data_IF_040855897768
#
_entry.id   IF_040855897768
#
_cell.length_a   1.000
_cell.length_b   1.000
_cell.length_c   1.000
_cell.angle_alpha   90.00
_cell.angle_beta   90.00
_cell.angle_gamma   90.00
#
_symmetry.space_group_name_H-M   'P 1'
#
loop_
_entity.id
_entity.type
_entity.pdbx_description
1 polymer ?
#
# COMPACT_ATOMS: atom_id res chain seq x y z
N UNK A 1 -21.59 -10.56 -10.11
CA UNK A 1 -20.66 -10.91 -10.26
C UNK A 1 -20.14 -9.17 -11.52
N UNK A 2 -21.00 -9.13 -12.25
CA UNK A 2 -21.24 -7.74 -13.57
C UNK A 2 -21.14 -6.37 -12.47
N UNK A 3 -22.13 -6.19 -11.40
CA UNK A 3 -22.50 -5.00 -10.48
C UNK A 3 -21.10 -4.71 -9.76
N UNK A 4 -20.27 -6.06 -9.06
CA UNK A 4 -19.11 -5.85 -8.16
C UNK A 4 -18.36 -5.21 -9.16
N UNK A 5 -17.97 -5.09 -10.23
CA UNK A 5 -16.88 -4.66 -10.91
C UNK A 5 -17.47 -3.77 -11.55
N UNK A 6 -18.96 -3.08 -11.40
CA UNK A 6 -19.11 -1.67 -11.48
C UNK A 6 -18.76 -0.79 -10.22
N UNK A 7 -19.03 -1.01 -8.93
CA UNK A 7 -18.71 -1.02 -7.78
C UNK A 7 -17.09 -0.85 -7.38
N UNK A 8 -16.50 -1.41 -7.78
CA UNK A 8 -14.87 -1.26 -8.20
C UNK A 8 -14.21 -0.17 -9.09
N UNK A 9 -14.80 0.38 -10.46
CA UNK A 9 -14.53 1.08 -11.02
C UNK A 9 -15.11 2.71 -10.75
N UNK A 10 -16.08 2.74 -10.22
CA UNK A 10 -16.92 3.32 -9.17
C UNK A 10 -15.38 4.09 -8.50
N UNK A 11 -15.05 3.17 -7.43
CA UNK A 11 -14.43 3.40 -5.91
C UNK A 11 -13.00 3.38 -6.08
N UNK A 12 -12.74 3.33 -7.45
CA UNK A 12 -11.25 3.11 -7.72
C UNK A 12 -10.56 4.62 -8.85
N UNK A 13 -11.49 5.56 -9.15
CA UNK A 13 -11.19 6.59 -10.00
C UNK A 13 -10.57 6.62 -11.08
N UNK A 14 -10.41 5.85 -11.91
CA UNK A 14 -9.23 5.75 -13.17
C UNK A 14 -10.38 6.09 -14.13
N UNK A 15 -9.68 7.41 -14.52
CA UNK A 15 -10.88 7.81 -15.82
C UNK A 15 -10.19 7.10 -17.34
N UNK A 16 -10.92 6.29 -17.75
CA UNK A 16 -9.96 5.87 -19.40
C UNK A 16 -10.80 6.53 -19.86
N UNK A 17 -10.07 7.67 -20.92
CA UNK A 17 -10.49 8.36 -21.86
C UNK A 17 -9.99 7.35 -23.17
N UNK A 18 -10.71 6.92 -24.24
CA UNK A 18 -11.93 7.71 -25.32
C UNK A 18 -12.31 7.70 -26.16
N UNK A 19 -13.26 7.31 -26.94
CA UNK A 19 -13.78 7.71 -28.51
C UNK A 19 -15.33 7.09 -27.95
N UNK A 20 -16.14 7.93 -29.00
CA UNK A 20 -16.11 9.35 -29.79
C UNK A 20 -17.41 8.70 -30.97
N UNK A 21 -18.94 9.59 -31.38
CA UNK A 21 -19.41 9.40 -32.19
C UNK A 21 -20.86 9.78 -31.99
N UNK A 22 -21.34 11.10 -32.65
CA UNK A 22 -22.50 11.44 -32.32
C UNK A 22 -23.68 11.12 -33.11
N UNK A 23 -24.90 11.37 -32.61
CA UNK A 23 -26.37 12.06 -33.27
C UNK A 23 -27.65 11.79 -32.99
N UNK A 24 -28.28 13.14 -32.87
CA UNK A 24 -29.59 13.52 -33.30
C UNK A 24 -30.83 12.78 -32.84
N UNK A 25 -31.58 13.57 -32.14
CA UNK A 25 -32.96 13.24 -31.68
C UNK A 25 -34.26 13.58 -32.62
N UNK A 26 -35.62 13.70 -32.72
CA UNK A 26 -36.55 13.81 -31.36
C UNK A 26 -38.00 12.66 -31.23
N UNK A 27 -38.23 12.33 -30.32
CA UNK A 27 -39.85 12.18 -30.37
C UNK A 27 -40.42 12.37 -29.11
N UNK A 28 -42.23 12.83 -29.30
CA UNK A 28 -42.49 13.47 -28.71
C UNK A 28 -43.61 12.24 -26.77
N UNK A 29 -43.62 12.96 -25.82
CA UNK A 29 -45.05 13.20 -25.38
C UNK A 29 -46.03 12.18 -24.94
N UNK A 30 -45.94 11.40 -24.06
CA UNK A 30 -47.51 11.34 -23.00
C UNK A 30 -47.01 11.14 -21.47
N UNK A 31 -47.89 11.97 -20.48
CA UNK A 31 -47.73 11.91 -19.00
C UNK A 31 -48.64 10.44 -18.56
N UNK A 32 -48.13 10.29 -17.30
CA UNK A 32 -49.08 9.51 -16.56
C UNK A 32 -48.66 9.75 -14.99
N UNK A 33 -49.37 9.94 -13.99
CA UNK A 33 -49.33 9.88 -12.34
C UNK A 33 -48.87 8.99 -11.99
N UNK A 34 -48.59 8.87 -10.69
CA UNK A 34 -48.70 7.62 -10.05
C UNK A 34 -47.62 8.30 -8.27
N UNK A 35 -47.92 7.59 -7.67
CA UNK A 35 -47.59 8.42 -6.36
C UNK A 35 -46.68 8.38 -5.38
N UNK A 36 -46.24 9.47 -4.17
CA UNK A 36 -45.39 9.28 -3.34
C UNK A 36 -45.43 8.33 -2.55
N UNK A 37 -44.33 7.27 -2.99
CA UNK A 37 -44.11 6.27 -1.91
C UNK A 37 -43.27 6.87 -1.06
N UNK A 38 -43.22 7.29 0.38
CA UNK A 38 -42.06 7.61 1.40
C UNK A 38 -40.86 6.30 0.90
N UNK A 39 -39.89 6.65 0.42
CA UNK A 39 -38.74 5.71 0.87
C UNK A 39 -38.24 5.50 1.84
N UNK A 40 -38.18 4.84 2.63
CA UNK A 40 -37.33 4.76 3.94
C UNK A 40 -35.89 4.73 3.69
N UNK A 41 -35.56 5.86 4.32
CA UNK A 41 -33.84 5.70 4.56
C UNK A 41 -33.26 4.52 4.35
N UNK A 42 -32.17 4.22 3.43
CA UNK A 42 -31.91 2.91 3.30
C UNK A 42 -30.87 3.00 4.75
N UNK A 43 -30.52 2.01 5.30
CA UNK A 43 -30.13 1.75 6.47
C UNK A 43 -28.27 2.09 5.71
N UNK A 44 -27.70 3.22 6.34
CA UNK A 44 -26.29 3.46 6.02
C UNK A 44 -25.78 1.98 6.35
N UNK A 45 -24.85 0.99 5.43
CA UNK A 45 -23.74 0.57 5.53
C UNK A 45 -23.54 0.40 7.02
N UNK A 46 -23.34 -0.59 8.05
CA UNK A 46 -22.83 -0.85 9.48
C UNK A 46 -21.17 -0.71 9.16
N UNK A 47 -21.10 0.81 9.83
CA UNK A 47 -20.10 0.74 9.92
C UNK A 47 -18.65 -0.64 10.50
N UNK A 48 -17.97 -0.50 9.63
CA UNK A 48 -16.59 -2.14 10.25
C UNK A 48 -16.67 -1.87 11.10
N UNK A 49 -16.36 -3.10 12.31
CA UNK A 49 -15.96 -2.71 13.74
C UNK A 49 -14.13 -2.55 13.16
N UNK A 50 -14.39 -0.70 14.18
CA UNK A 50 -13.07 -0.18 13.94
C UNK A 50 -12.02 -1.36 14.21
N UNK A 51 -10.72 -1.06 14.17
CA UNK A 51 -9.72 -1.32 14.55
C UNK A 51 -9.79 -0.75 16.05
N UNK A 52 -9.53 -1.44 17.25
CA UNK A 52 -8.86 -0.82 18.67
C UNK A 52 -8.08 -0.23 18.60
N UNK A 53 -8.21 0.62 19.60
CA UNK A 53 -7.11 2.17 19.67
C UNK A 53 -5.61 1.96 19.62
N UNK A 54 -4.71 2.65 18.98
CA UNK A 54 -3.13 2.11 18.87
C UNK A 54 -2.59 2.32 20.32
N UNK A 55 -1.72 1.61 20.15
CA UNK A 55 -0.53 2.07 21.19
C UNK A 55 0.04 3.62 21.24
N UNK A 56 -0.50 4.23 22.70
CA UNK A 56 0.29 5.45 22.58
C UNK A 56 1.66 5.78 21.62
N UNK A 57 1.53 6.57 21.08
CA UNK A 57 3.18 7.08 20.55
C UNK A 57 4.06 7.08 21.30
N UNK A 58 5.93 6.68 21.52
CA UNK A 58 6.81 6.86 22.52
C UNK A 58 7.53 7.85 21.95
N UNK A 59 7.50 8.87 22.60
CA UNK A 59 8.25 10.71 21.93
C UNK A 59 9.80 9.43 21.92
N UNK A 60 10.46 8.89 22.86
CA UNK A 60 11.80 7.88 22.72
C UNK A 60 12.52 7.48 21.15
N UNK A 61 10.97 6.80 20.93
CA UNK A 61 10.76 5.85 19.33
C UNK A 61 10.87 6.89 18.44
N UNK A 62 10.15 8.27 18.34
CA UNK A 62 9.80 9.02 17.03
C UNK A 62 11.22 10.25 17.25
N UNK A 63 12.12 9.92 18.53
CA UNK A 63 13.40 10.57 18.21
C UNK A 63 14.39 9.75 17.51
N UNK A 64 14.21 8.34 17.94
CA UNK A 64 15.20 6.79 17.28
C UNK A 64 14.65 7.16 16.02
N UNK A 65 14.03 7.68 15.47
CA UNK A 65 13.55 7.41 14.62
C UNK A 65 13.98 8.73 13.41
N UNK A 66 13.77 9.80 14.01
CA UNK A 66 14.14 11.14 13.38
C UNK A 66 15.62 10.55 12.61
N UNK A 67 16.37 10.13 14.39
CA UNK A 67 18.04 10.25 14.14
C UNK A 67 18.62 9.05 12.99
N UNK A 68 17.86 8.37 12.93
CA UNK A 68 17.44 7.65 11.55
C UNK A 68 17.46 7.85 10.75
N UNK A 69 16.57 8.78 10.35
CA UNK A 69 15.85 9.41 9.26
C UNK A 69 17.20 10.33 8.61
N UNK A 70 17.61 11.40 9.87
CA UNK A 70 19.39 12.19 9.06
C UNK A 70 19.84 11.37 9.20
N UNK A 71 20.57 9.98 9.48
CA UNK A 71 21.02 9.03 9.22
C UNK A 71 21.44 8.78 7.66
N UNK A 72 19.91 8.14 7.38
CA UNK A 72 19.54 7.89 5.61
C UNK A 72 19.78 8.81 4.81
N UNK A 73 19.26 10.01 5.26
CA UNK A 73 19.66 11.83 4.17
C UNK A 73 21.09 12.06 3.85
N UNK A 74 21.96 11.43 4.72
CA UNK A 74 23.64 11.61 4.28
C UNK A 74 23.90 10.27 3.62
N UNK A 75 23.65 9.64 3.54
CA UNK A 75 23.78 8.15 3.46
C UNK A 75 24.14 7.89 1.58
N UNK A 76 25.55 7.48 1.90
CA UNK A 76 26.37 7.09 0.28
C UNK A 76 27.03 6.16 0.10
N UNK A 77 26.81 5.04 0.89
CA UNK A 77 26.70 3.52 0.83
C UNK A 77 27.12 2.98 -0.88
N UNK A 78 25.72 3.34 -1.44
CA UNK A 78 25.33 3.23 -2.93
C UNK A 78 25.77 4.43 -3.77
N UNK A 79 26.93 4.04 -4.81
CA UNK A 79 27.60 5.53 -5.15
C UNK A 79 26.39 6.23 -6.28
N UNK A 80 25.84 5.10 -7.12
CA UNK A 80 24.95 5.61 -8.14
C UNK A 80 23.73 6.12 -7.34
N UNK A 81 22.94 5.08 -6.54
CA UNK A 81 21.74 5.63 -6.16
C UNK A 81 21.86 7.28 -5.48
N UNK A 82 23.35 7.33 -4.98
CA UNK A 82 23.46 8.52 -3.83
C UNK A 82 23.82 9.89 -4.87
N UNK A 83 24.06 9.43 -6.13
CA UNK A 83 24.54 10.57 -7.06
C UNK A 83 23.53 10.81 -8.26
N UNK A 84 22.34 9.65 -8.04
CA UNK A 84 20.98 9.71 -9.01
C UNK A 84 19.75 10.25 -7.94
N UNK A 85 19.89 10.22 -7.13
CA UNK A 85 18.42 10.75 -6.12
C UNK A 85 18.12 11.96 -6.10
N UNK A 86 17.11 12.52 -5.82
CA UNK A 86 16.77 14.08 -5.73
C UNK A 86 17.01 14.14 -3.97
N UNK A 87 16.66 13.01 -2.91
CA UNK A 87 16.46 12.88 -1.80
C UNK A 87 15.91 11.55 -1.61
N UNK A 88 16.33 11.50 -0.38
CA UNK A 88 15.50 9.75 0.49
C UNK A 88 14.29 9.82 1.01
N UNK A 89 14.03 8.64 0.95
CA UNK A 89 12.38 8.28 1.10
C UNK A 89 12.59 7.44 2.26
N UNK A 90 12.86 8.18 3.14
CA UNK A 90 12.60 7.15 4.33
C UNK A 90 11.50 5.87 5.43
N UNK A 91 10.27 6.88 5.45
CA UNK A 91 9.21 6.30 5.46
C UNK A 91 7.74 7.46 5.61
N UNK A 92 6.49 7.00 5.92
CA UNK A 92 5.38 7.70 6.01
C UNK A 92 5.05 6.65 7.40
N UNK A 93 4.03 7.40 7.97
CA UNK A 93 3.61 6.91 9.09
C UNK A 93 3.58 6.78 10.32
N UNK A 94 3.16 6.63 11.38
CA UNK A 94 3.59 6.75 12.69
C UNK A 94 4.65 5.77 13.67
N UNK A 95 4.84 6.01 14.55
CA UNK A 95 6.48 4.81 15.24
C UNK A 95 5.39 3.87 15.49
N UNK A 96 4.16 3.83 16.43
CA UNK A 96 2.94 3.14 17.16
C UNK A 96 2.59 2.59 15.88
N UNK A 97 2.67 2.42 15.17
CA UNK A 97 1.81 1.34 13.69
C UNK A 97 2.07 0.11 14.06
N UNK A 98 1.23 -0.64 13.82
CA UNK A 98 0.93 -1.80 14.23
C UNK A 98 1.04 -2.69 13.01
N UNK A 99 0.99 -2.12 11.83
CA UNK A 99 0.81 -2.48 10.10
C UNK A 99 2.13 -1.78 9.50
N UNK A 100 3.15 -2.50 9.34
CA UNK A 100 4.10 -2.24 8.28
C UNK A 100 3.80 -2.86 6.70
N UNK A 101 3.81 -1.92 5.77
CA UNK A 101 4.13 -2.30 4.64
C UNK A 101 5.39 -1.82 4.40
N UNK A 102 5.61 -2.99 3.07
CA UNK A 102 7.45 -2.78 2.64
C UNK A 102 7.22 -3.07 1.39
N UNK A 103 7.34 -1.84 0.79
CA UNK A 103 7.72 -1.92 -1.10
C UNK A 103 9.26 -2.15 -1.47
N UNK A 104 9.53 -1.85 -2.72
CA UNK A 104 10.52 -2.32 -3.35
C UNK A 104 11.53 -0.86 -3.39
N UNK A 105 10.93 0.34 -3.68
CA UNK A 105 12.18 1.39 -3.83
C UNK A 105 11.05 2.22 -4.10
N UNK A 106 11.56 3.94 -4.09
CA UNK A 106 10.90 4.59 -4.22
C UNK A 106 11.11 5.30 -5.56
N UNK A 107 9.91 5.57 -6.31
CA UNK A 107 9.53 5.85 -7.66
C UNK A 107 9.90 7.91 -7.58
N UNK A 108 9.80 8.05 -9.14
CA UNK A 108 9.95 9.22 -9.51
C UNK A 108 8.86 10.42 -8.53
N UNK A 109 7.83 10.32 -8.68
CA UNK A 109 6.96 10.90 -7.68
C UNK A 109 7.01 11.04 -6.01
N UNK A 110 7.51 9.75 -5.55
CA UNK A 110 8.51 9.30 -4.16
C UNK A 110 9.67 10.40 -4.06
N UNK A 111 10.94 10.18 -5.00
CA UNK A 111 12.17 10.81 -4.77
C UNK A 111 11.90 12.21 -4.67
N UNK A 112 10.72 12.72 -5.54
CA UNK A 112 10.33 14.15 -5.79
C UNK A 112 9.96 14.95 -4.16
N UNK A 113 9.23 13.88 -3.83
CA UNK A 113 8.54 14.56 -2.40
C UNK A 113 9.54 14.20 -1.40
N UNK A 114 10.41 13.04 -1.11
CA UNK A 114 10.31 12.30 0.31
C UNK A 114 9.33 11.36 1.07
N UNK A 115 8.70 10.90 -0.04
CA UNK A 115 7.27 10.50 1.10
C UNK A 115 6.83 9.37 0.08
N UNK A 116 6.77 8.08 0.60
CA UNK A 116 6.82 6.59 0.08
C UNK A 116 6.00 6.18 -0.40
N UNK A 117 5.56 5.66 -1.61
CA UNK A 117 4.00 5.62 -2.12
C UNK A 117 3.15 6.85 -2.48
N UNK A 118 3.60 7.74 -3.21
CA UNK A 118 3.03 8.88 -3.49
C UNK A 118 2.27 8.91 -4.85
N UNK A 119 2.96 8.45 -5.76
CA UNK A 119 2.23 8.47 -6.95
C UNK A 119 1.58 7.61 -7.03
N UNK A 120 0.83 7.23 -8.63
CA UNK A 120 0.13 6.58 -8.85
C UNK A 120 -0.03 4.83 -7.97
N UNK A 121 0.92 4.32 -7.93
CA UNK A 121 1.01 2.72 -7.34
C UNK A 121 0.45 3.00 -5.95
N UNK A 122 1.01 4.68 -4.61
CA UNK A 122 0.38 4.42 -3.66
C UNK A 122 -1.06 5.14 -3.68
N UNK A 123 -1.65 6.08 -4.88
CA UNK A 123 -3.35 6.02 -4.60
C UNK A 123 -4.09 4.75 -4.77
N UNK A 124 -3.48 3.80 -5.31
CA UNK A 124 -3.91 2.27 -5.30
C UNK A 124 -3.59 1.74 -4.13
N UNK A 125 -2.50 1.91 -3.63
CA UNK A 125 -1.99 1.46 -1.97
C UNK A 125 -2.98 1.96 -0.84
N UNK A 126 -3.61 3.38 -0.95
CA UNK A 126 -4.27 4.07 0.10
C UNK A 126 -5.66 3.02 -0.53
N UNK A 127 -5.94 3.40 -1.45
CA UNK A 127 -7.22 2.96 -1.22
C UNK A 127 -7.42 1.34 -1.34
N UNK A 128 -6.62 1.12 -1.32
CA UNK A 128 -6.22 -0.95 -0.58
C UNK A 128 -6.84 -1.15 0.70
N UNK A 129 -5.61 0.34 1.07
CA UNK A 129 -5.78 0.23 2.95
C UNK A 129 -7.04 0.63 3.49
N UNK A 130 -7.80 1.66 2.56
CA UNK A 130 -9.01 2.01 3.25
C UNK A 130 -10.02 1.61 3.01
N UNK A 131 -10.31 0.94 2.21
CA UNK A 131 -11.20 -0.02 1.20
C UNK A 131 -10.93 -1.53 1.31
N UNK A 132 -10.09 -1.81 1.39
CA UNK A 132 -9.79 -3.29 1.81
C UNK A 132 -9.79 -4.28 2.90
N UNK A 133 -9.01 -3.11 4.07
CA UNK A 133 -9.01 -3.17 5.85
C UNK A 133 -9.30 -2.32 6.09
N UNK A 134 -10.53 -1.32 5.81
CA UNK A 134 -10.89 -0.58 6.51
C UNK A 134 -10.01 0.76 7.81
N UNK A 135 -8.90 0.72 7.34
CA UNK A 135 -8.06 1.73 7.96
C UNK A 135 -7.57 2.70 7.59
N UNK A 136 -6.91 3.96 8.02
CA UNK A 136 -6.54 4.89 7.07
C UNK A 136 -4.90 4.88 6.76
N UNK A 137 -4.71 5.90 6.09
CA UNK A 137 -2.89 6.01 5.86
C UNK A 137 -1.91 6.19 6.82
N UNK A 138 -2.52 7.16 7.35
CA UNK A 138 -2.38 7.83 8.57
C UNK A 138 -1.87 6.62 9.76
N UNK A 139 -2.68 5.26 9.64
CA UNK A 139 -2.80 4.47 10.61
C UNK A 139 -1.72 3.60 10.43
N UNK A 140 -0.66 3.15 9.33
CA UNK A 140 -0.36 2.29 9.31
C UNK A 140 1.55 2.64 8.72
N UNK A 141 2.26 2.25 8.80
CA UNK A 141 3.46 2.73 8.82
C UNK A 141 4.28 2.19 7.16
N UNK A 142 4.96 2.85 6.24
CA UNK A 142 5.01 2.43 4.83
C UNK A 142 6.40 2.94 4.43
N UNK A 143 7.21 1.93 4.32
CA UNK A 143 8.43 2.03 3.83
C UNK A 143 8.87 1.14 2.71
N UNK A 144 10.27 1.32 1.98
CA UNK A 144 10.71 0.25 1.23
C UNK A 144 12.22 -0.24 1.59
N UNK A 145 12.41 -1.33 1.27
CA UNK A 145 13.70 -1.98 1.19
C UNK A 145 14.99 -0.52 0.11
N UNK A 146 15.08 -0.37 -0.50
CA UNK A 146 15.42 1.05 -0.83
C UNK A 146 15.23 2.28 -0.25
N UNK A 147 16.02 3.12 0.20
CA UNK A 147 15.62 4.53 0.79
C UNK A 147 15.74 5.30 -0.81
N UNK A 148 16.69 5.23 -1.31
CA UNK A 148 16.95 5.74 -2.52
C UNK A 148 16.10 4.75 -4.02
N UNK A 149 15.93 6.15 -4.85
CA UNK A 149 15.58 5.89 -6.03
C UNK A 149 16.41 4.94 -7.01
N UNK A 150 16.43 3.52 -7.65
CA UNK A 150 17.23 3.46 -9.01
C UNK A 150 17.01 4.23 -10.14
N UNK A 151 18.40 4.77 -11.10
CA UNK A 151 17.91 5.26 -12.13
C UNK A 151 17.27 4.58 -13.09
N UNK A 152 16.32 4.86 -13.75
CA UNK A 152 15.44 4.38 -14.62
C UNK A 152 13.91 3.35 -13.74
N UNK A 153 13.74 4.10 -12.33
CA UNK A 153 13.04 2.70 -11.72
C UNK A 153 13.67 1.64 -12.09
N UNK A 154 15.17 1.11 -11.85
CA UNK A 154 15.07 -0.09 -11.87
C UNK A 154 14.74 -1.17 -10.59
N UNK A 155 15.20 -2.52 -10.93
CA UNK A 155 14.73 -3.31 -9.53
C UNK A 155 16.62 -2.94 -9.05
N UNK A 156 16.48 -2.79 -7.66
CA UNK A 156 17.53 -2.63 -6.59
C UNK A 156 18.61 -3.73 -6.60
N UNK A 157 19.60 -3.56 -6.86
CA UNK A 157 20.76 -4.45 -6.75
C UNK A 157 21.00 -5.33 -5.38
N UNK A 158 21.43 -6.84 -5.61
CA UNK A 158 21.69 -7.55 -3.92
C UNK A 158 22.45 -6.85 -2.89
N UNK A 159 23.74 -5.52 -3.38
CA UNK A 159 24.23 -4.64 -2.71
C UNK A 159 24.02 -4.04 -2.20
N UNK A 160 22.84 -2.89 -3.19
CA UNK A 160 22.24 -1.79 -2.52
C UNK A 160 21.15 -2.30 -1.55
N UNK A 161 20.49 -3.11 -1.99
CA UNK A 161 19.49 -3.82 -0.96
C UNK A 161 20.39 -4.17 0.59
N UNK A 162 21.34 -5.25 0.55
CA UNK A 162 21.82 -5.14 1.38
C UNK A 162 22.60 -3.75 2.58
N UNK A 163 22.86 -3.21 1.78
CA UNK A 163 23.34 -1.57 2.15
C UNK A 163 21.84 -1.31 3.20
N UNK A 164 20.95 -1.09 2.45
CA UNK A 164 19.78 -0.56 2.96
C UNK A 164 18.86 -0.98 4.13
N UNK A 165 19.39 -2.77 3.83
CA UNK A 165 18.75 -3.69 4.92
C UNK A 165 18.85 -3.22 6.24
N UNK A 166 19.75 -2.83 6.77
CA UNK A 166 20.16 -2.18 7.85
C UNK A 166 19.40 -1.31 8.55
N UNK A 167 19.17 -0.23 7.82
CA UNK A 167 17.85 0.62 8.19
C UNK A 167 16.66 0.07 8.38
N UNK A 168 16.10 -0.59 7.06
CA UNK A 168 15.08 -1.24 7.26
C UNK A 168 14.98 -2.06 8.83
N UNK A 169 15.71 -2.97 8.74
CA UNK A 169 15.77 -4.01 10.17
C UNK A 169 15.47 -3.08 11.24
N UNK A 170 16.39 -1.65 11.78
CA UNK A 170 15.94 -0.57 12.71
C UNK A 170 15.39 0.22 12.78
N UNK A 171 14.62 0.48 11.84
CA UNK A 171 13.20 0.55 11.62
C UNK A 171 11.92 -0.63 12.14
N UNK A 172 12.01 -1.64 11.79
CA UNK A 172 11.61 -2.83 12.28
C UNK A 172 11.14 -2.85 13.44
N UNK A 173 12.47 -2.99 14.01
CA UNK A 173 13.06 -2.73 15.45
C UNK A 173 12.24 -1.79 16.62
N UNK A 174 12.36 -0.12 15.95
CA UNK A 174 11.92 0.48 16.47
C UNK A 174 10.31 0.50 16.47
N UNK A 175 9.96 0.35 15.50
CA UNK A 175 7.93 0.60 15.20
C UNK A 175 7.72 -0.67 15.84
N UNK A 176 8.20 -1.85 16.24
CA UNK A 176 7.70 -3.09 16.41
C UNK A 176 6.29 -3.53 15.82
N UNK A 177 5.95 -3.70 14.95
CA UNK A 177 5.07 -3.74 14.10
C UNK A 177 4.56 -5.05 14.60
N UNK A 178 2.80 -5.13 14.84
CA UNK A 178 2.52 -6.79 14.97
C UNK A 178 2.38 -8.03 13.88
N UNK A 179 2.53 -6.74 12.47
CA UNK A 179 2.14 -7.52 11.13
C UNK A 179 2.64 -6.81 10.36
N UNK A 180 4.04 -7.41 9.22
CA UNK A 180 4.46 -6.84 8.17
C UNK A 180 3.32 -7.15 6.69
N UNK A 181 3.54 -6.15 5.84
CA UNK A 181 2.96 -6.93 4.70
C UNK A 181 3.98 -6.37 3.42
N UNK A 182 4.49 -7.46 2.76
CA UNK A 182 5.30 -7.08 1.62
C UNK A 182 4.74 -6.44 0.67
N UNK A 183 4.69 -5.77 -0.51
CA UNK A 183 4.19 -5.41 -1.61
C UNK A 183 4.96 -6.24 -2.85
N UNK A 184 4.81 -6.76 -3.49
CA UNK A 184 5.99 -7.57 -4.31
C UNK A 184 6.71 -8.30 -4.29
N UNK A 185 7.43 -9.24 -5.37
CA UNK A 185 8.70 -10.07 -4.99
C UNK A 185 9.46 -9.68 -5.15
N UNK A 186 10.41 -8.04 -5.28
CA UNK A 186 11.24 -7.46 -4.94
C UNK A 186 11.59 -7.63 -2.92
N UNK A 187 10.49 -6.58 -2.87
CA UNK A 187 10.21 -6.41 -1.01
C UNK A 187 10.45 -7.76 -0.48
N UNK A 188 9.90 -8.78 -0.66
CA UNK A 188 9.72 -10.15 0.03
C UNK A 188 10.67 -10.21 -0.26
N UNK A 189 11.62 -10.71 -1.25
CA UNK A 189 13.00 -11.56 -1.56
C UNK A 189 14.24 -10.69 -0.70
N UNK A 190 14.27 -9.82 0.00
CA UNK A 190 15.10 -8.89 0.22
C UNK A 190 14.73 -8.98 1.50
N UNK A 191 13.46 -8.54 2.33
CA UNK A 191 13.25 -8.82 3.83
C UNK A 191 13.23 -10.56 4.16
N UNK A 192 12.77 -11.25 3.33
CA UNK A 192 12.57 -12.71 3.69
C UNK A 192 13.69 -14.13 3.03
N UNK A 193 14.73 -13.02 2.55
CA UNK A 193 15.45 -13.91 1.82
C UNK A 193 14.79 -14.89 0.87
N UNK A 194 13.85 -14.68 0.36
CA UNK A 194 13.51 -16.03 -0.35
C UNK A 194 12.69 -15.79 -2.07
N UNK A 195 13.38 -16.05 -2.66
CA UNK A 195 13.69 -16.08 -4.23
C UNK A 195 12.47 -16.40 -4.81
N UNK A 196 11.89 -16.82 -4.16
CA UNK A 196 10.07 -17.50 -4.82
C UNK A 196 9.39 -16.61 -5.10
N UNK A 197 8.59 -16.82 -6.87
CA UNK A 197 7.97 -15.53 -7.09
C UNK A 197 6.63 -15.16 -6.38
N UNK A 198 6.60 -14.47 -6.17
CA UNK A 198 5.48 -13.62 -5.61
C UNK A 198 4.11 -14.45 -5.68
N UNK A 199 3.51 -15.21 -7.20
CA UNK A 199 2.19 -15.54 -7.37
C UNK A 199 2.21 -16.81 -6.26
N UNK A 200 3.56 -17.38 -6.04
CA UNK A 200 3.48 -18.90 -5.10
C UNK A 200 3.57 -18.65 -3.52
N UNK A 201 4.07 -17.04 -3.67
CA UNK A 201 4.48 -16.79 -2.43
C UNK A 201 3.45 -16.21 -1.39
N UNK A 202 2.62 -15.36 -2.40
CA UNK A 202 1.20 -15.03 -1.84
C UNK A 202 0.03 -15.66 -1.48
N UNK A 203 -0.79 -15.36 -0.23
CA UNK A 203 -1.69 -16.01 0.26
C UNK A 203 -1.13 -16.88 1.40
N UNK A 204 -0.14 -17.03 1.58
CA UNK A 204 0.36 -17.81 3.10
C UNK A 204 1.04 -17.02 3.76
N UNK A 205 1.27 -17.04 5.52
CA UNK A 205 1.82 -16.63 6.56
C UNK A 205 3.30 -16.97 6.71
N UNK A 206 4.34 -16.05 6.61
CA UNK A 206 5.94 -16.28 6.64
C UNK A 206 5.97 -15.39 7.76
N UNK A 207 7.42 -15.55 8.30
CA UNK A 207 7.96 -15.14 9.99
C UNK A 207 9.23 -14.26 9.42
N UNK A 208 9.50 -13.19 9.99
CA UNK A 208 10.57 -12.03 9.97
C UNK A 208 10.50 -11.58 11.60
N UNK A 209 11.91 -12.08 12.16
CA UNK A 209 12.09 -12.03 13.48
C UNK A 209 10.37 -12.37 14.64
N UNK A 210 10.22 -13.39 14.41
CA UNK A 210 8.92 -13.45 15.35
C UNK A 210 7.52 -12.50 14.49
N UNK A 211 7.58 -12.04 14.00
CA UNK A 211 6.64 -11.24 13.09
C UNK A 211 5.95 -11.71 12.13
N UNK A 212 4.47 -11.92 11.85
CA UNK A 212 3.85 -12.91 10.65
C UNK A 212 3.91 -11.35 9.59
N UNK A 213 4.46 -11.96 8.36
CA UNK A 213 4.88 -11.36 7.73
C UNK A 213 3.32 -11.98 6.41
N UNK A 214 2.80 -11.22 5.66
CA UNK A 214 1.69 -11.72 4.80
C UNK A 214 2.67 -11.31 3.52
N UNK A 215 2.91 -11.30 2.19
CA UNK A 215 3.10 -11.58 0.70
C UNK A 215 1.68 -10.67 -0.31
N UNK A 216 1.76 -9.91 -1.30
CA UNK A 216 1.00 -9.74 -1.78
C UNK A 216 1.49 -8.82 -3.06
N UNK A 217 0.84 -8.68 -3.85
CA UNK A 217 1.15 -8.03 -5.56
C UNK A 217 1.49 -6.66 -4.87
N UNK A 218 2.81 -6.13 -5.51
CA UNK A 218 2.70 -4.79 -5.66
C UNK A 218 1.64 -3.77 -6.36
N UNK A 219 1.47 -2.35 -5.94
CA UNK A 219 0.34 -1.85 -6.39
C UNK A 219 0.47 -1.81 -8.35
N UNK A 220 1.72 -1.64 -7.99
CA UNK A 220 2.60 -0.97 -9.60
C UNK A 220 1.84 -2.64 -10.57
N UNK A 221 1.87 -3.49 -10.02
CA UNK A 221 1.72 -4.63 -10.90
C UNK A 221 -0.03 -4.89 -11.28
N UNK A 222 -0.68 -4.25 -10.30
CA UNK A 222 -1.94 -4.30 -10.96
C UNK A 222 -2.47 -3.12 -11.68
N UNK A 223 -1.85 -2.30 -11.39
CA UNK A 223 -1.65 -0.59 -12.32
C UNK A 223 -1.35 -1.52 -13.86
N UNK A 224 -0.33 -1.69 -14.26
CA UNK A 224 -0.21 -2.90 -15.39
C UNK A 224 -1.00 -4.07 -15.43
N UNK A 225 -1.27 -5.00 -15.14
CA UNK A 225 -1.93 -5.85 -15.45
C UNK A 225 -3.29 -5.79 -14.35
N UNK A 226 -4.39 -4.98 -15.05
CA UNK A 226 -5.43 -4.67 -14.30
C UNK A 226 -6.68 -5.79 -14.64
N UNK A 227 -6.39 -6.97 -13.73
CA UNK A 227 -7.13 -8.13 -14.12
C UNK A 227 -8.53 -8.25 -13.21
N UNK A 228 -9.39 -8.92 -13.16
CA UNK A 228 -10.69 -9.15 -11.93
C UNK A 228 -9.96 -9.95 -10.87
N UNK A 229 -9.28 -11.07 -11.65
CA UNK A 229 -8.27 -11.74 -10.68
C UNK A 229 -7.36 -11.54 -10.06
N UNK A 230 -6.39 -10.37 -10.54
CA UNK A 230 -5.56 -9.79 -9.53
C UNK A 230 -5.29 -9.02 -8.68
N UNK A 231 -6.41 -7.89 -8.76
CA UNK A 231 -7.30 -7.31 -7.69
C UNK A 231 -7.98 -8.10 -6.68
N UNK A 232 -8.51 -9.37 -6.85
CA UNK A 232 -9.49 -10.05 -5.84
C UNK A 232 -8.00 -10.75 -4.82
N UNK A 233 -7.32 -11.58 -5.83
CA UNK A 233 -5.94 -12.00 -4.98
C UNK A 233 -5.48 -10.78 -3.92
N UNK A 234 -5.65 -9.33 -4.43
CA UNK A 234 -4.68 -8.60 -3.75
C UNK A 234 -5.53 -7.81 -2.21
N UNK A 235 -6.87 -8.04 -2.47
CA UNK A 235 -8.31 -8.03 -1.61
C UNK A 235 -8.18 -9.26 -0.76
N UNK A 236 -7.79 -10.54 -1.08
CA UNK A 236 -7.81 -11.34 -0.10
C UNK A 236 -7.04 -11.64 0.55
N UNK A 237 -5.33 -11.08 0.42
CA UNK A 237 -4.72 -11.01 1.03
C UNK A 237 -4.59 -9.72 2.11
N UNK A 238 -4.89 -8.68 1.77
CA UNK A 238 -5.08 -7.50 2.85
C UNK A 238 -6.31 -7.69 3.37
N UNK A 239 -7.14 -8.81 3.78
CA UNK A 239 -8.69 -8.70 4.58
C UNK A 239 -7.91 -9.83 5.43
N UNK A 240 -7.03 -10.81 5.20
CA UNK A 240 -6.22 -11.06 5.86
C UNK A 240 -5.16 -10.96 7.00
N UNK A 241 -4.16 -9.92 6.46
CA UNK A 241 -3.39 -8.91 7.41
C UNK A 241 -4.55 -8.52 8.03
N UNK A 242 -5.28 -7.52 7.58
CA UNK A 242 -6.61 -7.25 8.54
C UNK A 242 -6.97 -7.80 10.04
N UNK A 243 -7.47 -9.02 9.50
CA UNK A 243 -7.76 -10.25 10.42
C UNK A 243 -6.93 -11.20 11.24
N UNK A 244 -5.40 -10.90 10.91
CA UNK A 244 -4.78 -11.04 11.72
C UNK A 244 -3.87 -10.56 12.60
N UNK A 245 -4.41 -8.34 12.13
CA UNK A 245 -4.45 -7.86 13.30
C UNK A 245 -4.95 -7.37 14.35
N UNK A 246 -6.41 -7.99 14.09
CA UNK A 246 -7.42 -8.24 14.88
C UNK A 246 -7.24 -9.27 16.03
N UNK A 247 -6.92 -10.52 15.20
CA UNK A 247 -6.04 -11.54 16.15
C UNK A 247 -5.41 -11.35 17.40
N UNK A 248 -4.37 -10.05 16.86
CA UNK A 248 -3.50 -10.14 17.44
C UNK A 248 -3.72 -9.03 18.51
N UNK A 249 -4.71 -8.52 18.39
CA UNK A 249 -5.30 -7.19 19.55
C UNK A 249 -6.22 -7.67 20.64
N UNK A 250 -6.48 -9.34 20.54
CA UNK A 250 -7.45 -9.35 21.41
C UNK A 250 -8.79 -9.50 20.98
#
# INVERSE_FOLDING_TARGET
MAEFARQMRERLGVAGGGAGASKAAPGRSSRSRGAAETARPAAEPEAGQGLPPRRPADAGVDAQLASLAATVARCTRCAELAASRTQTVFADGPSNAELMFVGEAPGQDEDARGVPFVGRAGQLLTKIITAGMGMRREDVYICNILKCRPPGNRNPAPDEAAHCREYLDKQIELVAPKVICCLGGVASRFLLDDATPVGQMRGQWRQYRGIPVRVTYHPAYLLRNYTVDARQKVWDDVREVAAKLRELRG
#
